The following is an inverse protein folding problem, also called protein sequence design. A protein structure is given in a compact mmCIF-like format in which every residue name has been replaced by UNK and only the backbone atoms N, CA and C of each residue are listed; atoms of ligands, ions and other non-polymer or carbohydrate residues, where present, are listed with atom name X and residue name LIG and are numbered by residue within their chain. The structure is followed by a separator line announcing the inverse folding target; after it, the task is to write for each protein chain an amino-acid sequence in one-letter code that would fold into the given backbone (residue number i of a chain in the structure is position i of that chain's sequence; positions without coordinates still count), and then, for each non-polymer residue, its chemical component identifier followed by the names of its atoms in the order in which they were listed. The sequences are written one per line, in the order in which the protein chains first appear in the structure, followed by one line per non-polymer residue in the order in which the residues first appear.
data_IF_846141105578
#
_entry.id   IF_846141105578
#
_cell.length_a   1.000
_cell.length_b   1.000
_cell.length_c   1.000
_cell.angle_alpha   90.00
_cell.angle_beta   90.00
_cell.angle_gamma   90.00
#
_symmetry.space_group_name_H-M   'P 1'
#
loop_
_entity.id
_entity.type
_entity.pdbx_description
1 polymer ?
#
# COMPACT_ATOMS: atom_id res chain seq x y z
N UNK A 1 11.81 -5.65 8.63
CA UNK A 1 12.50 -5.25 7.36
C UNK A 1 13.44 -6.61 6.74
N UNK A 2 13.76 -6.96 5.43
CA UNK A 2 13.73 -7.94 5.02
C UNK A 2 15.18 -8.68 5.57
N UNK A 3 16.51 -7.75 5.87
CA UNK A 3 17.64 -7.98 6.53
C UNK A 3 16.95 -8.33 8.16
N UNK A 4 16.20 -7.94 8.87
CA UNK A 4 15.77 -8.17 9.85
C UNK A 4 15.10 -9.98 9.88
N UNK A 5 14.05 -10.17 8.78
CA UNK A 5 13.56 -11.64 8.62
C UNK A 5 14.92 -12.25 8.28
N UNK A 6 16.11 -12.04 7.80
CA UNK A 6 16.96 -13.23 7.31
C UNK A 6 17.78 -13.43 8.70
N UNK A 7 18.11 -12.26 9.57
CA UNK A 7 18.53 -12.12 10.83
C UNK A 7 17.96 -13.19 11.70
N UNK A 8 16.37 -13.08 11.60
CA UNK A 8 15.98 -14.19 12.34
C UNK A 8 15.61 -15.45 12.12
N UNK A 9 15.79 -16.06 10.49
CA UNK A 9 15.72 -17.07 10.37
C UNK A 9 16.85 -17.84 10.67
N UNK A 10 18.18 -17.25 10.75
CA UNK A 10 19.67 -17.66 11.00
C UNK A 10 19.61 -17.80 12.56
N UNK A 11 18.93 -16.83 13.24
CA UNK A 11 19.09 -16.98 15.14
C UNK A 11 17.56 -18.04 15.11
N UNK A 12 17.10 -18.32 14.37
CA UNK A 12 16.27 -19.69 14.68
C UNK A 12 16.33 -21.09 14.69
N UNK A 13 17.01 -20.67 13.25
CA UNK A 13 18.19 -22.22 13.13
C UNK A 13 19.13 -22.82 13.76
N UNK A 14 20.03 -21.77 13.71
CA UNK A 14 21.01 -21.44 14.77
C UNK A 14 20.43 -22.73 16.25
N UNK A 15 18.83 -22.50 16.57
CA UNK A 15 18.50 -23.32 17.84
C UNK A 15 18.11 -24.22 17.70
N UNK A 16 17.80 -24.86 16.11
CA UNK A 16 16.87 -26.32 15.83
C UNK A 16 15.04 -25.73 15.60
N UNK A 17 15.12 -24.59 15.20
CA UNK A 17 13.40 -24.10 14.94
C UNK A 17 13.78 -23.46 13.21
N UNK A 18 12.56 -24.17 13.01
CA UNK A 18 12.11 -23.62 11.77
C UNK A 18 11.69 -22.36 11.30
N UNK A 19 11.80 -21.52 10.13
CA UNK A 19 11.32 -20.18 10.32
C UNK A 19 10.92 -19.91 8.96
N UNK A 20 9.34 -19.52 9.30
CA UNK A 20 8.60 -18.90 8.04
C UNK A 20 8.13 -17.41 8.49
N UNK A 21 9.15 -16.37 7.55
CA UNK A 21 8.38 -14.82 7.68
C UNK A 21 7.21 -14.87 7.39
N UNK A 22 6.45 -13.49 7.66
CA UNK A 22 5.17 -13.03 7.94
C UNK A 22 4.72 -11.14 8.05
N UNK A 23 3.93 -11.09 6.88
CA UNK A 23 3.56 -9.76 7.06
C UNK A 23 1.89 -9.38 6.68
N UNK A 24 1.65 -8.61 8.47
CA UNK A 24 0.41 -8.68 8.69
C UNK A 24 -0.72 -7.38 7.72
N UNK A 25 -1.51 -8.30 6.37
CA UNK A 25 -2.07 -7.06 5.85
C UNK A 25 -3.74 -7.13 6.41
N UNK A 26 -3.75 -6.03 7.56
CA UNK A 26 -4.93 -6.68 8.86
C UNK A 26 -4.67 -5.65 9.35
N UNK A 27 -5.97 -4.86 10.05
CA UNK A 27 -5.96 -4.07 11.22
C UNK A 27 -6.58 -5.19 12.46
N UNK A 28 -6.37 -4.30 13.60
CA UNK A 28 -6.76 -5.46 14.80
C UNK A 28 -8.31 -6.09 14.78
N UNK A 29 -9.26 -5.21 13.95
CA UNK A 29 -10.41 -5.55 14.16
C UNK A 29 -10.76 -6.21 13.22
N UNK A 30 -10.00 -6.51 11.77
CA UNK A 30 -10.14 -7.71 11.02
C UNK A 30 -9.66 -8.98 10.92
N UNK A 31 -9.00 -9.77 12.25
CA UNK A 31 -7.92 -10.49 12.54
C UNK A 31 -9.30 -11.19 12.97
N UNK A 32 -9.30 -12.72 12.80
CA UNK A 32 -10.64 -13.48 13.79
C UNK A 32 -12.19 -13.20 12.81
N UNK A 33 -12.08 -12.06 11.90
CA UNK A 33 -13.19 -11.52 11.27
C UNK A 33 -12.86 -11.86 9.17
N UNK A 34 -12.93 -12.93 8.84
CA UNK A 34 -13.25 -13.26 7.42
C UNK A 34 -13.70 -12.64 6.41
N UNK A 35 -14.71 -11.98 6.42
CA UNK A 35 -15.12 -10.81 5.50
C UNK A 35 -14.70 -9.46 5.65
N UNK A 36 -13.84 -9.40 6.76
CA UNK A 36 -13.16 -7.81 6.70
C UNK A 36 -12.17 -8.17 6.16
N UNK A 37 -11.59 -8.63 5.07
CA UNK A 37 -10.72 -8.70 4.18
C UNK A 37 -9.29 -8.95 4.49
N UNK A 38 -9.01 -8.76 5.31
CA UNK A 38 -7.76 -9.30 6.22
C UNK A 38 -6.82 -10.17 6.00
N UNK A 39 -5.49 -10.08 5.48
CA UNK A 39 -5.17 -11.50 5.26
C UNK A 39 -2.83 -11.39 5.71
N UNK A 40 -2.73 -12.51 5.85
CA UNK A 40 -1.30 -12.52 6.02
C UNK A 40 0.13 -12.96 4.78
N UNK A 41 0.36 -12.33 4.32
CA UNK A 41 1.64 -12.93 3.56
C UNK A 41 2.66 -13.36 4.26
N UNK A 42 3.08 -14.80 4.00
CA UNK A 42 3.88 -15.57 4.23
C UNK A 42 5.00 -16.01 2.79
N UNK A 43 6.38 -16.16 3.52
CA UNK A 43 7.44 -16.45 2.88
C UNK A 43 8.48 -17.07 3.42
N UNK A 44 9.25 -18.00 2.59
CA UNK A 44 10.19 -18.84 3.51
C UNK A 44 10.01 -20.31 3.05
N UNK A 45 10.51 -21.44 3.21
CA UNK A 45 10.18 -22.68 2.84
C UNK A 45 8.85 -23.30 3.02
N UNK A 46 8.64 -23.08 1.85
CA UNK A 46 7.43 -23.47 0.66
C UNK A 46 6.47 -24.94 2.00
N UNK A 47 7.54 -26.16 2.05
CA UNK A 47 6.78 -27.22 2.82
C UNK A 47 6.29 -27.11 4.33
N UNK A 48 6.96 -25.49 5.06
CA UNK A 48 6.70 -25.39 6.35
C UNK A 48 5.44 -24.26 6.01
N UNK A 49 5.40 -23.83 4.98
CA UNK A 49 4.13 -23.21 4.88
C UNK A 49 2.65 -24.16 4.90
N UNK A 50 2.86 -24.85 4.01
CA UNK A 50 1.66 -25.65 3.41
C UNK A 50 1.34 -26.53 4.54
N UNK A 51 2.26 -27.14 5.11
CA UNK A 51 2.44 -27.89 6.72
C UNK A 51 1.25 -26.99 8.02
N UNK A 52 1.79 -25.91 7.90
CA UNK A 52 1.01 -25.13 9.23
C UNK A 52 -0.39 -24.19 8.47
N UNK A 53 -0.27 -24.25 7.48
CA UNK A 53 -1.15 -23.51 6.63
C UNK A 53 -2.51 -23.25 7.24
N UNK A 54 -3.03 -24.69 7.12
CA UNK A 54 -4.32 -24.80 8.07
C UNK A 54 -4.48 -23.38 9.66
N UNK A 55 -3.63 -23.87 10.30
CA UNK A 55 -3.68 -23.28 11.68
C UNK A 55 -3.21 -21.71 11.44
N UNK A 56 -2.28 -21.30 10.46
CA UNK A 56 -1.92 -20.03 10.17
C UNK A 56 -3.31 -19.43 9.44
N UNK A 57 -4.43 -20.21 9.29
CA UNK A 57 -5.51 -19.52 8.24
C UNK A 57 -6.67 -19.38 9.58
N UNK A 58 -6.54 -19.57 10.59
CA UNK A 58 -7.43 -19.55 12.17
C UNK A 58 -7.58 -17.55 11.75
N UNK A 59 -6.39 -17.18 12.55
CA UNK A 59 -6.75 -15.27 12.61
C UNK A 59 -6.84 -14.49 11.22
N UNK A 60 -6.29 -15.21 9.97
CA UNK A 60 -7.01 -14.24 8.96
C UNK A 60 -6.52 -14.93 7.67
N UNK A 61 -6.75 -14.56 6.37
CA UNK A 61 -6.53 -16.11 5.04
C UNK A 61 -5.02 -15.49 5.04
N UNK A 62 -4.43 -16.67 4.27
CA UNK A 62 -2.89 -16.49 4.19
C UNK A 62 -2.94 -16.74 2.97
N UNK A 63 -1.73 -16.32 2.04
CA UNK A 63 -1.15 -15.98 1.31
C UNK A 63 0.33 -16.25 1.26
N UNK A 64 0.70 -17.55 0.29
CA UNK A 64 2.68 -17.44 0.46
C UNK A 64 3.28 -16.78 -0.79
N UNK A 65 3.88 -16.33 -0.58
CA UNK A 65 4.20 -15.22 -1.77
C UNK A 65 5.99 -15.59 -2.15
N UNK A 66 6.56 -16.62 -1.94
CA UNK A 66 7.69 -17.16 -2.39
C UNK A 66 8.63 -17.83 -1.28
N UNK A 67 9.71 -18.27 -1.90
CA UNK A 67 10.48 -19.29 -1.17
C UNK A 67 11.93 -18.30 -0.34
N UNK A 68 11.82 -16.80 -0.92
CA UNK A 68 12.65 -16.73 -0.39
C UNK A 68 12.88 -15.54 1.04
N UNK A 69 13.57 -15.98 1.81
CA UNK A 69 13.06 -14.91 3.08
C UNK A 69 13.02 -14.00 2.88
N UNK A 70 11.97 -12.98 3.86
CA UNK A 70 12.45 -11.47 3.87
C UNK A 70 11.09 -11.02 2.80
N UNK A 71 11.08 -11.57 1.97
CA UNK A 71 9.86 -11.65 0.69
C UNK A 71 8.18 -10.93 0.98
N UNK A 72 7.66 -11.52 2.19
CA UNK A 72 6.51 -11.06 3.20
C UNK A 72 6.80 -9.61 3.93
N UNK A 73 7.95 -9.81 4.51
CA UNK A 73 8.44 -8.32 5.03
C UNK A 73 8.43 -7.28 4.00
N UNK A 74 9.12 -7.67 2.32
CA UNK A 74 9.45 -6.94 1.54
C UNK A 74 8.09 -6.28 1.28
N UNK A 75 6.97 -7.01 1.31
CA UNK A 75 5.82 -6.78 0.29
C UNK A 75 4.77 -5.98 1.58
N UNK A 76 5.09 -6.65 2.27
CA UNK A 76 4.31 -5.92 3.51
C UNK A 76 4.56 -4.10 3.43
N UNK A 77 6.05 -3.87 3.60
CA UNK A 77 6.23 -2.47 3.62
C UNK A 77 6.37 -2.08 2.56
N UNK A 78 5.98 -2.63 0.97
CA UNK A 78 5.54 -1.90 0.14
C UNK A 78 4.27 -1.37 -0.18
N UNK A 79 3.23 -2.30 0.62
CA UNK A 79 1.92 -2.02 0.49
C UNK A 79 1.43 -1.06 1.29
N UNK A 80 2.07 -1.07 2.81
CA UNK A 80 1.45 -0.08 3.65
C UNK A 80 2.91 1.32 3.16
N UNK A 81 3.52 1.27 2.54
CA UNK A 81 4.02 2.75 2.05
C UNK A 81 2.89 3.39 0.96
N UNK A 82 2.35 2.15 0.43
CA UNK A 82 1.28 2.78 -0.91
C UNK A 82 -0.04 3.10 0.17
N UNK A 83 0.15 2.73 1.18
CA UNK A 83 -1.84 2.81 1.90
C UNK A 83 -1.44 4.42 2.59
N UNK A 84 0.11 4.65 3.05
CA UNK A 84 0.60 5.28 3.47
C UNK A 84 0.33 6.81 2.81
N UNK A 85 0.47 6.83 1.68
CA UNK A 85 0.50 7.76 0.53
C UNK A 85 -0.78 8.08 0.62
N UNK A 86 -1.57 7.14 0.40
CA UNK A 86 -2.96 7.09 0.46
C UNK A 86 -3.92 7.92 1.07
N UNK A 87 -3.33 7.24 2.17
CA UNK A 87 -3.91 8.66 3.54
C UNK A 87 -3.08 9.61 3.63
N UNK A 88 -2.01 9.67 3.76
CA UNK A 88 -1.28 11.32 3.45
C UNK A 88 -2.22 12.38 2.11
N UNK A 89 -2.22 11.82 0.99
CA UNK A 89 -3.17 12.50 -0.23
C UNK A 89 -4.85 12.57 0.26
N UNK A 90 -4.92 11.64 1.30
CA UNK A 90 -6.91 12.04 1.94
C UNK A 90 -7.11 13.17 2.97
N UNK A 91 -5.42 13.54 3.64
CA UNK A 91 -5.30 14.66 4.57
C UNK A 91 -4.88 15.76 3.64
N UNK A 92 -4.49 15.80 2.60
CA UNK A 92 -3.89 16.73 1.87
C UNK A 92 -5.70 17.55 0.99
N UNK A 93 -6.05 16.42 0.41
CA UNK A 93 -7.60 16.69 -0.07
C UNK A 93 -8.89 17.66 0.75
N UNK A 94 -8.63 17.10 2.22
CA UNK A 94 -9.57 17.45 3.75
C UNK A 94 -8.81 19.13 3.38
N UNK A 95 -7.65 19.21 3.81
CA UNK A 95 -7.15 20.53 3.57
C UNK A 95 -7.29 21.40 2.56
N UNK A 96 -7.63 21.24 1.72
CA UNK A 96 -7.91 21.77 0.05
C UNK A 96 -9.22 22.22 0.42
N UNK A 97 -10.05 21.63 0.96
CA UNK A 97 -11.56 22.31 1.08
C UNK A 97 -11.73 23.05 2.37
N UNK A 98 -11.18 22.50 3.55
CA UNK A 98 -11.51 23.21 4.58
C UNK A 98 -11.90 24.65 5.09
N UNK A 99 -11.61 25.39 4.28
CA UNK A 99 -11.66 26.92 4.03
C UNK A 99 -13.38 27.41 2.94
N UNK A 100 -13.64 25.91 2.23
CA UNK A 100 -14.89 25.93 1.70
C UNK A 100 -16.04 26.02 1.45
N UNK A 101 -16.51 25.70 3.23
CA UNK A 101 -17.75 25.41 3.46
C UNK A 101 -18.64 24.29 3.55
N UNK A 102 -17.64 23.27 3.03
CA UNK A 102 -18.04 22.15 2.42
C UNK A 102 -18.40 21.07 3.65
N UNK A 103 -19.18 20.14 3.25
CA UNK A 103 -19.55 19.34 4.49
C UNK A 103 -18.60 18.21 4.31
N UNK A 104 -17.89 18.16 5.55
CA UNK A 104 -16.65 17.35 5.46
C UNK A 104 -17.08 15.80 5.55
N UNK A 105 -18.45 15.32 6.26
CA UNK A 105 -18.83 13.83 5.78
C UNK A 105 -18.91 13.52 4.61
N UNK A 106 -19.97 14.50 3.56
CA UNK A 106 -20.52 14.48 2.55
C UNK A 106 -19.01 14.42 1.57
N UNK A 107 -18.09 14.93 2.29
CA UNK A 107 -16.83 15.01 1.07
C UNK A 107 -16.29 13.94 1.48
N UNK A 108 -15.94 13.50 2.73
CA UNK A 108 -15.35 11.60 3.49
C UNK A 108 -15.65 10.93 2.34
N UNK A 109 -17.31 10.81 1.95
CA UNK A 109 -17.48 9.99 1.51
C UNK A 109 -17.56 10.13 -0.14
N UNK A 110 -17.46 10.78 -1.30
CA UNK A 110 -17.14 11.04 -2.00
C UNK A 110 -15.57 10.76 -2.25
N UNK A 111 -14.80 11.49 -1.41
CA UNK A 111 -13.57 11.09 -1.75
C UNK A 111 -12.54 9.49 -1.33
N UNK A 112 -13.64 8.72 -0.26
CA UNK A 112 -13.51 7.20 -0.42
C UNK A 112 -13.92 6.39 -1.28
N UNK A 113 -15.37 7.02 -1.81
CA UNK A 113 -15.87 6.58 -3.35
C UNK A 113 -14.67 6.44 -4.43
N UNK A 114 -14.41 7.27 -4.61
CA UNK A 114 -13.52 7.73 -5.71
C UNK A 114 -12.25 7.50 -5.59
N UNK A 115 -11.35 6.72 -4.37
CA UNK A 115 -10.37 6.28 -4.01
C UNK A 115 -10.42 4.96 -4.80
N UNK A 116 -11.34 4.50 -4.40
CA UNK A 116 -11.90 2.61 -4.23
C UNK A 116 -12.27 2.63 -5.78
N UNK A 117 -12.86 3.91 -6.45
CA UNK A 117 -13.10 3.43 -7.83
C UNK A 117 -11.47 3.33 -8.67
N UNK A 118 -10.36 4.24 -7.98
CA UNK A 118 -9.13 4.48 -8.66
C UNK A 118 -8.47 3.58 -8.18
N UNK A 119 -8.65 2.69 -7.27
CA UNK A 119 -7.70 1.87 -6.66
C UNK A 119 -7.31 0.39 -8.24
N UNK A 120 -8.24 -0.05 -8.43
CA UNK A 120 -7.77 -0.99 -9.95
C UNK A 120 -6.37 -0.42 -10.60
N UNK A 121 -6.65 0.90 -10.78
CA UNK A 121 -5.76 1.24 -12.02
C UNK A 121 -4.42 1.16 -11.35
N UNK A 122 -4.07 0.93 -10.57
CA UNK A 122 -2.39 0.64 -9.74
C UNK A 122 -1.70 -1.18 -10.19
N UNK A 123 -2.72 -1.52 -10.53
CA UNK A 123 -2.03 -2.42 -11.14
C UNK A 123 -1.49 -2.58 -12.45
N UNK A 124 -2.03 -1.84 -13.14
CA UNK A 124 -1.07 -1.31 -14.30
C UNK A 124 0.60 -0.48 -14.18
N UNK A 125 0.48 -0.16 -12.92
CA UNK A 125 2.16 0.62 -12.86
C UNK A 125 3.11 -0.42 -12.48
N UNK A 126 3.07 -1.71 -12.99
CA UNK A 126 3.95 -2.59 -12.41
C UNK A 126 4.27 -3.65 -14.05
N UNK A 127 3.05 -2.99 -15.37
CA UNK A 127 3.00 -3.58 -16.21
C UNK A 127 4.06 -2.36 -17.18
N UNK A 128 4.83 -2.73 -17.94
CA UNK A 128 5.75 -1.41 -19.24
C UNK A 128 4.36 -1.25 -19.88
N UNK A 129 4.09 0.44 -19.15
CA UNK A 129 2.68 0.93 -19.92
C UNK A 129 2.09 0.51 -20.76
N UNK A 130 0.74 0.32 -20.42
CA UNK A 130 -0.37 -0.78 -21.45
C UNK A 130 -0.22 0.25 -22.74
N UNK A 131 -0.02 -0.38 -23.61
CA UNK A 131 0.25 0.81 -24.60
C UNK A 131 -1.54 1.62 -25.06
N UNK A 132 -2.21 1.50 -23.67
CA UNK A 132 -4.00 1.97 -23.29
C UNK A 132 -3.40 2.99 -22.71
N UNK A 133 -2.45 3.51 -22.03
CA UNK A 133 -2.67 5.12 -21.25
C UNK A 133 -2.92 6.10 -22.45
N UNK A 134 -3.45 6.76 -22.79
CA UNK A 134 -4.17 7.45 -23.88
C UNK A 134 -3.18 8.81 -22.76
N UNK A 135 -3.43 9.19 -21.56
CA UNK A 135 -3.07 9.83 -20.76
C UNK A 135 -1.56 10.87 -21.38
N UNK A 136 -1.88 11.48 -22.70
CA UNK A 136 -0.56 12.74 -23.05
C UNK A 136 0.65 13.06 -21.64
N UNK A 137 1.46 13.18 -21.75
CA UNK A 137 2.11 13.34 -20.71
C UNK A 137 2.07 14.78 -20.53
N UNK A 138 1.62 15.61 -21.37
CA UNK A 138 1.11 16.86 -21.37
C UNK A 138 0.05 17.12 -20.38
N UNK A 139 -0.92 16.43 -20.32
CA UNK A 139 -2.34 16.41 -19.27
C UNK A 139 -1.76 15.84 -18.56
N UNK A 140 -1.30 15.25 -18.00
CA UNK A 140 -0.39 14.78 -16.59
C UNK A 140 0.32 15.92 -16.09
N UNK A 141 1.08 16.40 -16.93
CA UNK A 141 1.90 18.01 -16.44
C UNK A 141 0.83 19.02 -15.99
N UNK A 142 0.21 19.36 -16.92
CA UNK A 142 -0.90 20.25 -16.65
C UNK A 142 -1.86 20.19 -15.70
N UNK A 143 -2.11 18.81 -15.42
CA UNK A 143 -2.98 18.35 -13.92
C UNK A 143 -2.39 18.54 -13.02
N UNK A 144 -0.71 18.39 -12.82
CA UNK A 144 0.58 18.80 -12.02
C UNK A 144 0.27 20.24 -11.42
N UNK A 145 0.59 20.94 -12.11
CA UNK A 145 0.42 22.43 -12.48
C UNK A 145 -0.79 23.15 -11.75
N UNK A 146 -1.60 22.52 -11.85
CA UNK A 146 -3.05 22.58 -11.49
C UNK A 146 -3.05 22.51 -10.31
N UNK A 147 -2.84 21.33 -9.86
CA UNK A 147 -2.78 21.10 -8.21
C UNK A 147 -1.70 21.93 -7.58
N UNK A 148 -0.91 21.59 -7.72
CA UNK A 148 0.68 22.55 -7.08
C UNK A 148 0.23 24.65 -7.14
N UNK A 149 -0.65 24.75 -8.37
CA UNK A 149 -1.18 26.04 -7.98
C UNK A 149 -2.21 26.21 -7.13
N UNK A 150 -3.60 25.22 -6.73
CA UNK A 150 -4.19 25.04 -6.19
C UNK A 150 -3.91 25.04 -4.51
N UNK A 151 -3.13 24.11 -4.20
CA UNK A 151 -2.22 24.02 -2.92
C UNK A 151 -2.18 25.45 -2.68
N UNK A 152 -0.74 26.07 -3.32
CA UNK A 152 -0.83 27.95 -3.14
C UNK A 152 -1.95 28.12 -3.26
N UNK A 153 -2.53 28.68 -3.71
CA UNK A 153 -3.76 29.45 -3.67
C UNK A 153 -4.40 29.30 -1.99
N UNK A 154 -4.77 28.24 -1.50
CA UNK A 154 -5.41 27.42 -0.37
C UNK A 154 -4.19 27.63 0.87
N UNK A 155 -3.36 27.74 0.77
CA UNK A 155 -2.10 27.85 1.87
C UNK A 155 -2.28 26.26 2.32
N UNK A 156 -1.96 25.38 1.47
CA UNK A 156 -1.91 24.29 1.64
C UNK A 156 0.11 23.80 1.24
N UNK A 157 0.41 22.80 2.41
CA UNK A 157 1.82 22.42 1.69
C UNK A 157 1.81 21.96 0.40
N UNK A 158 3.05 21.94 -0.36
CA UNK A 158 2.97 21.08 -1.89
C UNK A 158 3.88 20.07 -1.62
N UNK A 159 4.32 19.60 -0.36
CA UNK A 159 5.48 18.85 -0.32
C UNK A 159 5.39 17.49 -1.12
N UNK A 160 3.55 17.06 -0.72
CA UNK A 160 3.49 16.11 -1.30
C UNK A 160 3.32 15.69 -2.97
N UNK A 161 2.87 16.80 -3.22
CA UNK A 161 2.49 16.99 -4.76
C UNK A 161 3.96 17.06 -5.31
N UNK A 162 4.65 17.31 -4.54
CA UNK A 162 6.23 17.88 -5.19
C UNK A 162 6.52 16.37 -4.90
N UNK A 163 6.49 15.49 -3.92
CA UNK A 163 6.88 14.15 -3.83
C UNK A 163 6.03 13.15 -4.49
N UNK A 164 4.91 13.19 -4.67
CA UNK A 164 4.08 12.54 -5.62
C UNK A 164 4.74 12.77 -7.10
N UNK A 165 4.85 13.73 -8.24
CA UNK A 165 5.73 14.10 -9.32
C UNK A 165 7.03 13.63 -9.29
N UNK A 166 7.92 13.81 -8.70
CA UNK A 166 9.22 12.91 -8.61
C UNK A 166 9.09 11.48 -8.39
N UNK A 167 7.97 10.60 -7.88
CA UNK A 167 8.15 9.68 -7.84
C UNK A 167 8.48 8.70 -9.45
N UNK A 168 7.61 9.55 -10.41
CA UNK A 168 7.20 8.99 -11.60
C UNK A 168 8.32 9.39 -12.78
N UNK A 169 9.31 9.96 -12.14
CA UNK A 169 10.68 10.34 -13.06
C UNK A 169 11.83 9.55 -12.58
N UNK A 170 11.74 8.61 -11.27
CA UNK A 170 12.95 7.63 -11.13
C UNK A 170 13.34 6.03 -11.49
N UNK A 171 13.71 6.66 -12.72
CA UNK A 171 14.43 5.17 -13.58
C UNK A 171 15.92 5.99 -13.73
#
# INVERSE_FOLDING_TARGET
TPAESHARAVWAAGRGARFLDGGIMAVPPMIGAPDAGGYVLYSGTRALFEEHREVLAVPAATRYVGAEVGLAALYDVALLSAMTAMFAGARHAFALVADAGVDEKEFGGLLAGWLAAMAPATAGFGAATSAEDTTSPAVVEAGDAALLRTARERGVDTALLIASAGSVAGA
#
